data_IF_954061213784
#
_entry.id   IF_954061213784
#
_cell.length_a   1.000
_cell.length_b   1.000
_cell.length_c   1.000
_cell.angle_alpha   90.00
_cell.angle_beta   90.00
_cell.angle_gamma   90.00
#
_symmetry.space_group_name_H-M   'P 1'
#
loop_
_entity.id
_entity.type
_entity.pdbx_description
1 polymer ?
#
# COMPACT_ATOMS: atom_id res chain seq x y z
N UNK A 1 12.06 -48.26 -35.26
CA UNK A 1 10.26 -48.19 -34.52
C UNK A 1 10.38 -47.24 -36.08
N UNK A 2 10.83 -46.36 -36.47
CA UNK A 2 10.75 -45.42 -37.55
C UNK A 2 10.42 -45.45 -39.47
N UNK A 3 11.07 -46.73 -39.48
CA UNK A 3 10.57 -47.95 -40.73
C UNK A 3 8.74 -47.89 -40.54
N UNK A 4 8.44 -48.39 -39.44
CA UNK A 4 6.72 -48.59 -39.47
C UNK A 4 6.02 -47.33 -39.49
N UNK A 5 6.50 -46.50 -39.60
CA UNK A 5 5.87 -44.95 -40.12
C UNK A 5 5.75 -44.80 -41.60
N UNK A 6 6.94 -45.50 -42.44
CA UNK A 6 7.36 -45.40 -43.86
C UNK A 6 6.34 -46.09 -44.78
N UNK A 7 5.72 -47.01 -44.14
CA UNK A 7 4.89 -47.81 -44.88
C UNK A 7 3.26 -47.69 -44.90
N UNK A 8 2.68 -47.13 -44.35
CA UNK A 8 1.52 -46.64 -44.13
C UNK A 8 1.29 -45.16 -45.26
N UNK A 9 1.91 -45.09 -46.69
CA UNK A 9 0.99 -44.25 -47.98
C UNK A 9 -0.39 -44.76 -48.25
N UNK A 10 -1.28 -44.37 -47.96
CA UNK A 10 -2.89 -44.49 -48.19
C UNK A 10 -3.84 -45.02 -47.37
N UNK A 11 -3.75 -45.19 -45.84
CA UNK A 11 -5.07 -45.30 -45.76
C UNK A 11 -6.02 -43.93 -44.99
N UNK A 12 -7.62 -44.29 -45.55
CA UNK A 12 -8.42 -43.36 -45.27
C UNK A 12 -8.12 -42.60 -44.00
N UNK A 13 -7.50 -43.47 -42.66
CA UNK A 13 -7.67 -42.97 -41.59
C UNK A 13 -7.16 -41.99 -41.46
N UNK A 14 -5.52 -41.95 -42.08
CA UNK A 14 -4.34 -41.13 -41.88
C UNK A 14 -5.32 -40.00 -42.26
N UNK A 15 -6.24 -39.81 -43.43
CA UNK A 15 -6.41 -38.13 -43.86
C UNK A 15 -7.40 -37.77 -42.80
N UNK A 16 -8.15 -39.04 -42.69
CA UNK A 16 -9.41 -38.28 -41.73
C UNK A 16 -8.68 -38.15 -40.33
N UNK A 17 -7.51 -38.12 -39.91
CA UNK A 17 -6.88 -37.62 -38.84
C UNK A 17 -6.47 -36.00 -38.76
N UNK A 18 -5.48 -36.12 -40.21
CA UNK A 18 -4.61 -34.93 -40.90
C UNK A 18 -5.93 -33.48 -41.20
N UNK A 19 -7.11 -34.72 -41.60
CA UNK A 19 -8.58 -33.35 -41.21
C UNK A 19 -9.20 -32.84 -40.14
N UNK A 20 -8.97 -33.73 -39.17
CA UNK A 20 -9.26 -33.56 -37.64
C UNK A 20 -8.85 -32.40 -37.23
N UNK A 21 -7.52 -32.49 -37.46
CA UNK A 21 -6.07 -31.82 -36.78
C UNK A 21 -6.31 -30.28 -37.47
N UNK A 22 -6.45 -30.19 -38.55
CA UNK A 22 -6.75 -29.20 -39.67
C UNK A 22 -8.13 -28.33 -39.27
N UNK A 23 -9.01 -29.16 -39.17
CA UNK A 23 -10.45 -28.32 -38.74
C UNK A 23 -10.56 -28.15 -37.09
N UNK A 24 -9.73 -28.59 -36.41
CA UNK A 24 -9.16 -28.24 -34.88
C UNK A 24 -8.63 -27.11 -34.82
N UNK A 25 -7.64 -27.27 -36.08
CA UNK A 25 -6.84 -25.94 -36.03
C UNK A 25 -7.53 -24.45 -36.70
N UNK A 26 -8.43 -25.02 -37.58
CA UNK A 26 -9.26 -23.96 -38.23
C UNK A 26 -10.45 -23.62 -37.03
N UNK A 27 -10.72 -24.09 -36.24
CA UNK A 27 -11.71 -24.06 -35.41
C UNK A 27 -11.01 -23.15 -34.16
N UNK A 28 -9.83 -23.35 -33.65
CA UNK A 28 -9.28 -22.76 -32.20
C UNK A 28 -8.04 -21.66 -33.13
N UNK A 29 -7.35 -22.25 -33.97
CA UNK A 29 -6.27 -20.91 -34.19
C UNK A 29 -6.15 -20.65 -35.39
N UNK A 30 -7.45 -20.93 -36.35
CA UNK A 30 -7.37 -20.35 -38.02
C UNK A 30 -8.23 -19.10 -38.50
N UNK A 31 -8.42 -17.58 -39.01
CA UNK A 31 -8.24 -16.74 -39.06
C UNK A 31 -9.68 -16.47 -38.68
N UNK A 32 -9.84 -16.43 -37.65
CA UNK A 32 -11.47 -17.08 -36.80
C UNK A 32 -11.36 -16.79 -35.19
N UNK A 33 -10.18 -17.06 -34.90
CA UNK A 33 -9.53 -17.10 -33.34
C UNK A 33 -9.20 -15.36 -33.01
N UNK A 34 -9.54 -14.80 -34.40
CA UNK A 34 -9.33 -12.99 -33.75
C UNK A 34 -10.21 -13.19 -32.78
N UNK A 35 -10.89 -12.67 -31.45
CA UNK A 35 -11.71 -11.82 -30.56
C UNK A 35 -12.25 -11.16 -31.23
N UNK A 36 -13.42 -11.45 -31.89
CA UNK A 36 -14.34 -10.26 -32.60
C UNK A 36 -14.62 -8.81 -31.73
N UNK A 37 -13.55 -8.15 -32.91
CA UNK A 37 -13.80 -6.66 -33.48
C UNK A 37 -14.99 -6.58 -34.08
N UNK A 38 -15.81 -6.21 -33.85
CA UNK A 38 -16.84 -5.66 -34.83
C UNK A 38 -15.88 -4.50 -35.57
N UNK A 39 -16.17 -4.88 -36.77
CA UNK A 39 -15.60 -3.42 -37.68
C UNK A 39 -16.93 -2.74 -38.14
N UNK A 40 -16.66 -1.75 -37.49
CA UNK A 40 -17.98 -0.11 -37.63
C UNK A 40 -17.39 0.38 -36.26
N UNK A 41 -17.17 1.67 -36.01
CA UNK A 41 -16.38 2.39 -34.64
C UNK A 41 -15.24 1.38 -34.13
N UNK A 42 -14.05 1.84 -34.31
CA UNK A 42 -12.70 1.20 -33.49
C UNK A 42 -12.94 1.79 -32.15
N UNK A 43 -13.84 1.15 -31.17
CA UNK A 43 -13.64 1.25 -29.94
C UNK A 43 -11.80 1.77 -29.72
N UNK A 44 -11.56 2.82 -30.09
CA UNK A 44 -9.89 2.63 -29.28
C UNK A 44 -10.25 2.88 -28.19
N UNK A 45 -9.12 1.66 -27.33
CA UNK A 45 -8.97 1.33 -26.28
C UNK A 45 -8.46 2.54 -25.27
N UNK A 46 -9.07 3.01 -24.76
CA UNK A 46 -8.23 4.82 -23.96
C UNK A 46 -8.58 4.32 -22.58
N UNK A 47 -6.85 4.50 -21.69
CA UNK A 47 -6.88 4.91 -20.48
C UNK A 47 -7.98 5.87 -20.20
N UNK A 48 -7.52 7.03 -20.30
CA UNK A 48 -8.60 8.16 -20.04
C UNK A 48 -8.95 9.01 -21.58
N UNK A 49 -9.71 10.03 -21.80
CA UNK A 49 -9.93 10.74 -22.33
C UNK A 49 -9.98 12.43 -21.83
N UNK A 50 -9.41 12.65 -22.42
CA UNK A 50 -9.03 14.64 -21.54
C UNK A 50 -9.52 15.38 -22.63
N UNK A 51 -10.37 15.95 -22.82
CA UNK A 51 -10.98 17.14 -23.47
C UNK A 51 -10.92 16.10 -25.11
N UNK A 52 -10.52 16.45 -25.70
CA UNK A 52 -10.32 16.10 -27.47
C UNK A 52 -8.99 15.20 -27.36
N UNK A 53 -8.22 14.71 -26.60
CA UNK A 53 -6.96 14.60 -26.64
C UNK A 53 -7.80 12.80 -25.79
N UNK A 54 -6.73 11.96 -26.35
CA UNK A 54 -6.67 10.44 -26.03
C UNK A 54 -5.67 10.30 -25.23
N UNK A 55 -5.52 9.77 -23.83
CA UNK A 55 -4.84 8.71 -23.01
C UNK A 55 -5.16 7.34 -23.48
N UNK A 56 -3.83 6.60 -24.51
CA UNK A 56 -4.05 5.40 -24.95
C UNK A 56 -3.64 4.58 -23.53
N UNK A 57 -4.39 3.05 -23.71
CA UNK A 57 -3.85 2.27 -22.89
C UNK A 57 -2.19 2.14 -23.20
N UNK A 58 -1.64 2.01 -23.54
CA UNK A 58 -0.30 1.91 -23.93
C UNK A 58 0.43 2.78 -23.97
N UNK A 59 0.26 4.02 -23.29
CA UNK A 59 0.95 4.64 -22.90
C UNK A 59 0.84 4.64 -20.80
N UNK A 60 -0.33 4.35 -20.45
CA UNK A 60 -0.62 4.33 -19.47
C UNK A 60 0.56 3.17 -18.68
N UNK A 61 0.42 1.96 -19.58
CA UNK A 61 0.98 0.95 -19.11
C UNK A 61 2.23 1.08 -19.16
N UNK A 62 2.84 1.56 -20.11
CA UNK A 62 4.10 2.39 -19.90
C UNK A 62 4.83 3.12 -19.00
N UNK A 63 3.73 4.50 -18.67
CA UNK A 63 4.14 5.54 -17.33
C UNK A 63 4.04 4.12 -15.95
N UNK A 64 3.18 3.59 -16.10
CA UNK A 64 2.93 2.49 -14.41
C UNK A 64 4.10 1.71 -14.41
N UNK A 65 4.30 1.13 -15.42
CA UNK A 65 5.39 0.31 -15.25
C UNK A 65 6.56 0.73 -15.30
N UNK A 66 7.21 1.75 -15.68
CA UNK A 66 7.98 2.71 -15.65
C UNK A 66 8.24 3.09 -14.27
N UNK A 67 7.32 3.59 -13.79
CA UNK A 67 7.50 4.10 -11.95
C UNK A 67 7.37 2.59 -11.37
N UNK A 68 7.13 2.03 -11.85
CA UNK A 68 7.11 0.75 -10.99
C UNK A 68 8.26 0.04 -10.67
N UNK A 69 9.13 0.15 -11.88
CA UNK A 69 10.21 -0.53 -11.97
C UNK A 69 11.32 0.82 -11.17
N UNK A 70 11.20 2.21 -11.12
CA UNK A 70 12.18 2.97 -10.46
C UNK A 70 11.54 3.12 -9.11
N UNK A 71 10.50 2.61 -8.55
CA UNK A 71 10.64 2.13 -7.20
C UNK A 71 11.17 0.87 -6.20
N UNK A 72 11.41 -0.07 -7.50
CA UNK A 72 11.84 -1.50 -7.20
C UNK A 72 13.63 -1.11 -6.96
N UNK A 73 13.91 0.05 -7.92
CA UNK A 73 15.63 0.41 -7.80
C UNK A 73 15.55 0.80 -6.81
N UNK A 74 14.75 1.84 -5.96
CA UNK A 74 14.79 2.48 -4.78
C UNK A 74 14.76 1.81 -3.09
N UNK A 75 13.87 1.05 -3.19
CA UNK A 75 13.49 -0.70 -2.48
C UNK A 75 13.30 -2.07 -3.36
N UNK A 76 14.11 -2.80 -3.07
CA UNK A 76 14.12 -4.17 -3.55
C UNK A 76 12.98 -5.04 -3.45
N UNK A 77 12.23 -4.71 -2.12
CA UNK A 77 11.53 -5.24 -2.05
C UNK A 77 9.70 -4.39 -1.87
N UNK A 78 9.97 -3.92 -2.71
CA UNK A 78 8.33 -3.08 -3.49
C UNK A 78 7.81 -3.79 -4.48
N UNK A 79 6.49 -4.09 -3.97
CA UNK A 79 5.42 -5.14 -4.32
C UNK A 79 4.56 -4.43 -4.10
N UNK A 80 3.48 -5.47 -4.98
CA UNK A 80 2.42 -4.95 -5.81
C UNK A 80 1.13 -4.16 -5.01
N UNK A 81 1.26 -5.03 -3.54
CA UNK A 81 0.48 -4.33 -2.09
C UNK A 81 1.34 -3.04 -1.55
N UNK A 82 2.21 -2.63 -1.74
CA UNK A 82 2.91 -1.25 -1.41
C UNK A 82 2.12 -0.42 -2.84
N UNK A 83 2.33 -0.93 -4.00
CA UNK A 83 1.73 -0.06 -5.13
C UNK A 83 0.34 0.21 -4.97
N UNK A 84 -0.41 -0.55 -4.19
CA UNK A 84 -2.33 -0.50 -4.15
C UNK A 84 -1.72 0.63 -3.03
N UNK A 85 -1.45 0.51 -1.73
CA UNK A 85 -1.33 1.04 -0.46
C UNK A 85 -0.53 2.92 -0.94
N UNK A 86 -0.34 3.16 -1.77
CA UNK A 86 0.11 4.11 -2.05
C UNK A 86 -0.29 4.79 -3.33
N UNK A 87 -1.82 4.44 -3.41
CA UNK A 87 -2.54 4.43 -5.14
C UNK A 87 -2.03 4.60 -6.10
N UNK A 88 -0.25 4.05 -6.41
CA UNK A 88 0.82 4.25 -7.33
C UNK A 88 -0.40 4.15 -9.37
N UNK A 89 -1.57 3.27 -9.26
CA UNK A 89 -2.12 3.04 -10.81
C UNK A 89 -2.96 4.74 -11.00
N UNK A 90 -3.21 5.42 -9.84
CA UNK A 90 -3.93 6.54 -9.48
C UNK A 90 -3.52 7.54 -9.72
N UNK A 91 -1.89 7.73 -9.20
CA UNK A 91 -1.13 9.26 -9.16
C UNK A 91 -0.30 8.85 -10.56
N UNK A 92 -0.07 7.77 -11.03
CA UNK A 92 0.34 7.92 -12.42
C UNK A 92 -0.88 8.51 -13.48
N UNK A 93 -1.89 7.89 -13.30
CA UNK A 93 -3.10 8.42 -14.61
C UNK A 93 -3.30 10.21 -13.78
N UNK A 94 -2.97 10.40 -12.86
CA UNK A 94 -3.34 11.60 -12.28
C UNK A 94 -2.49 12.45 -13.43
N UNK A 95 -0.76 12.30 -13.11
CA UNK A 95 0.26 12.61 -13.77
C UNK A 95 0.32 12.89 -15.57
N UNK A 96 -0.30 11.86 -15.99
CA UNK A 96 -0.81 11.78 -17.30
C UNK A 96 -2.16 12.64 -18.19
N UNK A 97 -2.95 12.76 -17.25
CA UNK A 97 -3.94 14.17 -17.13
C UNK A 97 -3.21 15.02 -16.89
N UNK A 98 -2.42 15.71 -15.90
CA UNK A 98 -2.61 16.54 -15.97
C UNK A 98 -1.17 17.31 -16.56
N UNK A 99 -0.33 16.65 -17.26
CA UNK A 99 0.64 16.79 -18.59
C UNK A 99 -0.29 17.18 -19.67
N UNK A 100 -0.88 16.75 -20.14
CA UNK A 100 -1.87 16.42 -21.12
C UNK A 100 -2.68 18.17 -21.10
N UNK A 101 -3.49 18.43 -19.99
CA UNK A 101 -4.10 19.46 -19.95
C UNK A 101 -3.15 20.64 -19.74
N UNK A 102 -2.31 20.35 -19.11
CA UNK A 102 -1.18 21.79 -19.18
C UNK A 102 -0.81 22.13 -20.28
N UNK A 103 -0.44 21.20 -21.05
CA UNK A 103 -0.14 21.32 -22.31
C UNK A 103 -1.14 21.75 -23.55
N UNK A 104 -2.40 21.52 -23.33
CA UNK A 104 -3.22 22.15 -24.09
C UNK A 104 -3.53 23.47 -23.84
N UNK A 105 -3.63 23.55 -22.53
CA UNK A 105 -3.63 25.20 -21.91
C UNK A 105 -2.49 25.96 -22.57
N UNK A 106 -1.11 25.76 -22.14
CA UNK A 106 -0.25 25.88 -23.01
C UNK A 106 -0.08 26.45 -24.25
N UNK A 107 -0.61 25.46 -24.83
CA UNK A 107 -0.60 25.49 -26.58
C UNK A 107 -1.74 26.57 -26.86
N UNK A 108 -2.88 27.10 -25.92
CA UNK A 108 -4.07 27.63 -25.68
C UNK A 108 -3.41 29.09 -26.00
N UNK A 109 -2.70 29.58 -25.44
CA UNK A 109 -2.22 30.45 -24.52
C UNK A 109 -0.98 30.87 -25.44
N UNK A 110 -0.77 29.81 -26.49
CA UNK A 110 0.37 30.31 -28.26
C UNK A 110 1.50 30.25 -27.33
N UNK A 111 1.82 29.27 -26.39
CA UNK A 111 2.96 28.60 -26.07
C UNK A 111 3.62 27.94 -26.96
N UNK A 112 5.10 28.34 -27.70
CA UNK A 112 5.69 27.37 -28.56
C UNK A 112 6.68 26.61 -28.23
N UNK A 113 7.12 25.14 -28.33
CA UNK A 113 8.56 24.68 -28.09
C UNK A 113 9.04 24.30 -29.72
N UNK A 114 10.44 25.37 -30.15
CA UNK A 114 10.88 24.84 -31.14
C UNK A 114 11.66 23.11 -31.26
N UNK A 115 11.76 23.30 -31.98
CA UNK A 115 12.45 21.79 -32.50
C UNK A 115 14.00 21.76 -32.16
N UNK A 116 14.81 22.77 -31.82
CA UNK A 116 16.11 23.00 -31.39
C UNK A 116 15.96 23.02 -30.01
N UNK A 117 15.17 23.62 -29.40
CA UNK A 117 14.90 23.26 -28.06
C UNK A 117 14.87 22.22 -27.45
N UNK A 118 12.98 21.43 -28.33
CA UNK A 118 13.27 20.03 -28.07
C UNK A 118 14.87 19.05 -28.46
N UNK A 119 15.53 19.37 -28.96
CA UNK A 119 16.94 18.80 -29.24
C UNK A 119 18.03 18.98 -28.21
N UNK A 120 18.06 20.32 -28.15
CA UNK A 120 18.79 20.99 -26.28
C UNK A 120 18.44 20.00 -25.15
N UNK A 121 17.18 19.82 -25.04
CA UNK A 121 16.47 19.66 -23.47
C UNK A 121 17.03 17.81 -23.54
N UNK A 122 16.97 17.60 -25.15
CA UNK A 122 17.18 15.87 -25.26
C UNK A 122 18.71 15.75 -25.06
N UNK A 123 19.43 16.55 -25.60
CA UNK A 123 21.03 16.51 -25.08
C UNK A 123 21.40 16.58 -24.13
N UNK A 124 21.22 17.95 -23.32
CA UNK A 124 21.66 17.71 -21.84
C UNK A 124 21.17 16.62 -20.91
N UNK A 125 20.43 15.78 -21.75
CA UNK A 125 20.33 14.63 -20.56
C UNK A 125 21.25 13.92 -20.31
N UNK A 126 21.25 13.45 -19.33
CA UNK A 126 23.15 12.56 -18.76
C UNK A 126 22.87 10.69 -19.60
N UNK A 127 21.23 10.33 -19.86
CA UNK A 127 20.98 9.35 -20.24
C UNK A 127 21.37 9.39 -21.80
N UNK A 128 21.34 9.90 -22.57
CA UNK A 128 22.07 10.17 -23.94
C UNK A 128 23.32 10.65 -24.48
N UNK A 129 24.01 10.95 -23.47
CA UNK A 129 25.34 10.87 -23.24
C UNK A 129 26.41 10.54 -23.20
N UNK A 130 27.19 10.15 -24.42
CA UNK A 130 28.79 9.62 -23.76
C UNK A 130 30.26 10.30 -23.93
N UNK A 131 30.69 9.91 -22.77
CA UNK A 131 31.98 10.92 -22.42
C UNK A 131 31.40 12.39 -21.94
N UNK A 132 29.87 12.91 -21.24
CA UNK A 132 29.49 14.59 -21.23
C UNK A 132 28.87 14.77 -22.76
N UNK A 133 29.22 14.34 -23.45
CA UNK A 133 28.77 14.92 -25.09
C UNK A 133 27.34 13.29 -25.43
N UNK A 134 26.50 14.95 -26.22
CA UNK A 134 25.00 13.65 -27.26
C UNK A 134 25.86 12.89 -27.74
N UNK A 135 25.32 11.64 -27.84
CA UNK A 135 25.36 10.22 -28.90
C UNK A 135 24.15 10.22 -29.41
N UNK A 136 24.18 10.38 -30.53
CA UNK A 136 22.77 10.14 -31.24
C UNK A 136 22.03 8.34 -31.42
N UNK A 137 23.69 7.25 -31.90
CA UNK A 137 23.31 6.22 -31.60
C UNK A 137 23.00 5.72 -30.42
N UNK A 138 23.44 5.98 -29.52
CA UNK A 138 22.99 5.41 -27.71
C UNK A 138 21.39 6.47 -27.54
N UNK A 139 21.11 7.60 -28.14
CA UNK A 139 19.53 8.03 -27.63
C UNK A 139 18.91 7.41 -28.52
N UNK A 140 19.28 6.65 -29.59
CA UNK A 140 18.62 5.69 -30.59
C UNK A 140 18.37 4.33 -30.14
N UNK A 141 19.03 4.10 -29.45
CA UNK A 141 19.22 2.62 -29.15
C UNK A 141 18.50 2.62 -27.78
N UNK A 142 18.39 3.39 -26.76
CA UNK A 142 17.88 4.01 -25.89
C UNK A 142 16.16 3.79 -26.04
N UNK A 143 15.94 4.70 -26.96
CA UNK A 143 14.54 4.66 -27.38
C UNK A 143 14.03 3.95 -28.03
N UNK A 144 14.14 3.52 -28.98
CA UNK A 144 13.80 2.17 -29.18
C UNK A 144 13.62 1.06 -28.64
N UNK A 145 14.84 0.65 -27.42
CA UNK A 145 14.29 -0.50 -27.52
C UNK A 145 14.73 -0.35 -26.15
N UNK A 146 14.80 0.84 -25.32
CA UNK A 146 14.39 0.27 -24.09
C UNK A 146 13.51 1.00 -23.51
N UNK A 147 13.37 2.49 -23.94
CA UNK A 147 11.84 2.73 -23.99
C UNK A 147 10.47 2.32 -24.94
N UNK A 148 10.80 1.68 -26.27
CA UNK A 148 9.96 0.69 -26.81
C UNK A 148 9.37 2.07 -27.58
N UNK A 149 9.53 3.05 -28.14
CA UNK A 149 9.38 4.54 -28.77
C UNK A 149 10.45 4.16 -30.38
N UNK A 150 9.03 5.07 -30.95
CA UNK A 150 10.35 5.93 -32.70
C UNK A 150 11.03 6.68 -31.76
N UNK A 151 12.78 7.60 -32.29
CA UNK A 151 12.74 8.74 -31.84
C UNK A 151 11.24 10.34 -32.10
N UNK A 152 10.73 10.30 -33.56
CA UNK A 152 9.72 10.63 -33.57
C UNK A 152 8.82 11.43 -32.37
N UNK A 153 8.24 9.77 -31.99
CA UNK A 153 7.40 9.68 -30.72
C UNK A 153 7.77 10.09 -29.71
N UNK A 154 9.37 10.04 -29.30
CA UNK A 154 9.47 10.48 -28.18
C UNK A 154 9.78 12.08 -28.16
N UNK A 155 10.48 12.68 -29.16
CA UNK A 155 10.40 13.89 -29.67
C UNK A 155 9.06 14.69 -29.01
N UNK A 156 7.93 14.36 -29.98
CA UNK A 156 6.76 14.32 -29.78
C UNK A 156 6.38 14.56 -28.03
N UNK A 157 6.62 13.27 -27.39
CA UNK A 157 6.23 13.55 -25.97
C UNK A 157 6.96 14.58 -25.16
N UNK A 158 8.28 14.76 -25.60
CA UNK A 158 9.22 15.80 -24.89
C UNK A 158 8.80 17.35 -25.62
N UNK A 159 8.53 17.51 -26.61
CA UNK A 159 7.56 18.40 -26.93
C UNK A 159 6.24 18.98 -25.99
N UNK A 160 5.83 17.85 -26.17
CA UNK A 160 4.31 17.94 -25.08
C UNK A 160 4.71 18.70 -23.32
N UNK A 161 5.92 17.89 -22.63
CA UNK A 161 6.24 18.27 -21.44
C UNK A 161 6.92 19.58 -21.56
N UNK A 162 8.02 19.80 -22.38
CA UNK A 162 8.50 20.84 -22.15
C UNK A 162 7.57 22.26 -22.13
N UNK A 163 6.31 22.16 -23.10
CA UNK A 163 5.02 22.97 -23.21
C UNK A 163 4.25 22.96 -21.83
N UNK A 164 4.31 21.95 -21.50
CA UNK A 164 3.67 22.06 -19.59
C UNK A 164 4.26 22.51 -18.70
N UNK A 165 5.78 22.42 -19.02
CA UNK A 165 6.68 22.88 -18.10
C UNK A 165 6.57 24.45 -18.37
N UNK A 166 7.04 25.38 -19.55
CA UNK A 166 7.09 26.85 -19.58
C UNK A 166 5.52 27.35 -19.41
N UNK A 167 4.48 26.38 -19.22
CA UNK A 167 3.31 26.86 -18.19
C UNK A 167 3.67 27.35 -17.51
N UNK A 168 3.84 26.22 -16.49
CA UNK A 168 3.73 26.16 -15.09
C UNK A 168 5.60 27.65 -14.58
N UNK A 169 6.36 27.53 -15.11
CA UNK A 169 7.42 28.60 -15.14
C UNK A 169 6.75 29.74 -15.05
N UNK A 170 5.72 30.09 -16.38
CA UNK A 170 5.24 31.37 -16.37
C UNK A 170 4.27 31.80 -15.41
N UNK A 171 3.40 30.57 -14.64
CA UNK A 171 2.90 30.77 -13.50
C UNK A 171 3.49 31.00 -12.76
N UNK A 172 4.90 30.31 -12.27
CA UNK A 172 5.65 31.00 -11.13
C UNK A 172 6.19 32.28 -11.05
N UNK A 173 6.42 32.84 -12.16
CA UNK A 173 7.51 34.12 -12.22
C UNK A 173 6.66 34.99 -12.74
N UNK A 174 4.98 35.03 -12.87
CA UNK A 174 4.29 35.57 -13.18
C UNK A 174 3.27 35.97 -11.50
N UNK A 175 3.70 35.15 -10.22
CA UNK A 175 2.90 35.08 -8.82
C UNK A 175 4.15 36.51 -7.93
N UNK A 176 3.51 37.17 -7.91
CA UNK A 176 3.86 38.44 -7.05
C UNK A 176 3.17 38.12 -5.67
N UNK A 177 4.54 38.08 -4.95
CA UNK A 177 3.74 37.64 -3.27
C UNK A 177 4.10 39.08 -3.12
N UNK A 178 2.93 39.34 -2.68
CA UNK A 178 3.09 41.00 -1.62
C UNK A 178 3.51 40.63 -0.08
N UNK A 179 4.27 42.10 0.06
CA UNK A 179 5.60 41.67 1.43
C UNK A 179 4.98 41.35 2.92
N UNK A 180 3.56 41.80 2.60
CA UNK A 180 2.63 41.17 4.04
C UNK A 180 2.30 40.18 4.32
N UNK A 181 1.89 39.33 3.12
CA UNK A 181 1.71 37.90 3.35
C UNK A 181 2.93 37.03 3.52
N UNK A 182 4.23 37.36 2.73
CA UNK A 182 5.60 37.12 2.99
C UNK A 182 5.63 36.94 4.55
N UNK A 183 5.97 38.22 5.36
CA UNK A 183 5.88 38.85 6.73
C UNK A 183 5.23 37.38 7.33
N UNK A 184 3.81 37.83 6.92
CA UNK A 184 2.54 37.22 8.22
C UNK A 184 3.05 35.68 7.89
N UNK A 185 3.61 34.74 7.01
CA UNK A 185 3.84 33.84 6.76
C UNK A 185 5.11 32.91 7.17
N UNK A 186 6.19 34.04 7.25
CA UNK A 186 7.74 34.58 7.83
C UNK A 186 7.51 34.31 9.25
N UNK A 187 6.28 35.27 10.30
CA UNK A 187 6.45 35.06 11.69
C UNK A 187 5.82 33.95 11.91
N UNK A 188 4.52 33.54 11.56
CA UNK A 188 3.58 32.73 11.90
C UNK A 188 4.79 31.26 11.90
N UNK A 189 5.67 30.58 11.06
CA UNK A 189 6.85 29.95 10.66
C UNK A 189 7.56 29.97 12.14
N UNK A 190 8.37 31.12 12.60
CA UNK A 190 8.86 31.25 13.20
C UNK A 190 8.89 32.22 14.36
N UNK A 191 7.23 32.27 14.70
CA UNK A 191 7.70 32.59 16.09
C UNK A 191 7.01 31.87 17.01
N UNK A 192 8.33 31.03 17.83
CA UNK A 192 8.51 30.50 18.84
C UNK A 192 7.86 31.13 20.31
N UNK A 193 7.28 30.56 20.90
CA UNK A 193 6.56 31.07 22.42
C UNK A 193 6.86 30.01 23.36
N UNK A 194 7.81 30.48 24.07
CA UNK A 194 7.47 29.64 25.38
C UNK A 194 6.87 30.13 26.17
N UNK A 195 6.52 28.83 26.49
CA UNK A 195 5.09 28.29 27.50
C UNK A 195 5.55 28.00 28.86
N UNK A 196 5.37 29.13 29.85
CA UNK A 196 5.32 28.13 31.17
C UNK A 196 4.22 28.47 31.98
N UNK A 197 3.68 26.57 32.09
CA UNK A 197 2.66 26.28 32.31
C UNK A 197 2.61 25.36 33.89
N UNK A 198 2.01 25.24 34.86
CA UNK A 198 1.60 24.84 35.87
C UNK A 198 0.95 23.53 35.73
N UNK A 199 1.27 22.30 35.23
CA UNK A 199 0.35 21.33 34.96
C UNK A 199 0.48 20.49 36.62
N UNK A 200 -0.75 20.23 37.19
CA UNK A 200 -1.46 19.68 38.11
C UNK A 200 -1.96 17.82 37.65
N UNK A 201 -1.89 17.16 38.26
CA UNK A 201 -2.56 16.21 38.60
C UNK A 201 -4.18 15.91 38.94
N UNK A 202 -5.12 16.03 38.32
CA UNK A 202 -6.34 16.55 39.49
C UNK A 202 -6.23 14.90 40.36
N UNK A 203 -5.76 13.63 40.17
CA UNK A 203 -5.79 12.26 41.03
C UNK A 203 -4.89 12.65 42.20
N UNK A 204 -4.10 13.41 42.19
CA UNK A 204 -3.37 13.68 43.81
C UNK A 204 -4.43 14.81 44.79
N UNK A 205 -5.59 15.07 44.21
CA UNK A 205 -6.22 15.82 45.24
C UNK A 205 -7.69 15.10 45.22
N UNK A 206 -7.66 14.16 44.56
CA UNK A 206 -9.04 13.09 45.31
C UNK A 206 -9.28 13.46 46.08
N UNK A 207 -8.56 13.09 47.01
CA UNK A 207 -8.64 12.44 48.87
C UNK A 207 -9.07 13.45 49.56
N UNK A 208 -8.82 14.59 49.17
CA UNK A 208 -8.99 16.03 49.52
C UNK A 208 -10.68 17.12 48.78
N UNK A 209 -11.09 15.94 48.27
CA UNK A 209 -12.72 16.18 47.60
C UNK A 209 -13.45 15.04 48.11
N UNK A 210 -13.91 15.87 49.30
CA UNK A 210 -15.27 14.84 49.53
C UNK A 210 -16.70 15.33 48.59
N UNK A 211 -16.92 14.21 47.85
CA UNK A 211 -18.08 14.55 47.09
C UNK A 211 -19.50 14.08 47.94
N UNK A 212 -20.44 15.00 48.51
CA UNK A 212 -21.29 14.33 49.35
C UNK A 212 -22.24 14.17 48.64
N UNK A 213 -23.46 12.62 48.83
CA UNK A 213 -24.65 12.32 47.93
C UNK A 213 -25.33 13.39 47.91
N UNK A 214 -25.51 14.29 48.70
CA UNK A 214 -26.84 15.46 48.52
C UNK A 214 -26.21 16.02 47.36
N UNK A 215 -24.84 16.77 47.08
CA UNK A 215 -24.22 17.14 45.67
C UNK A 215 -24.50 16.30 44.62
N UNK A 216 -24.62 15.29 44.48
CA UNK A 216 -24.80 14.37 42.98
C UNK A 216 -26.01 14.67 42.88
N UNK A 217 -26.89 14.49 44.20
CA UNK A 217 -28.61 14.67 43.96
C UNK A 217 -29.04 15.58 43.25
N UNK A 218 -28.47 17.24 43.81
CA UNK A 218 -28.48 18.19 43.35
C UNK A 218 -28.32 18.46 41.49
N UNK A 219 -26.93 17.84 41.38
CA UNK A 219 -26.54 18.11 40.17
C UNK A 219 -27.31 16.85 38.89
N UNK A 220 -27.50 16.20 39.31
CA UNK A 220 -28.34 14.43 38.67
C UNK A 220 -29.85 15.65 38.68
N UNK A 221 -30.45 16.60 39.32
CA UNK A 221 -31.89 17.27 39.53
C UNK A 221 -31.55 18.07 38.55
N UNK A 222 -30.63 19.22 38.12
CA UNK A 222 -30.56 20.55 37.73
C UNK A 222 -29.84 19.90 36.35
N UNK A 223 -28.88 19.18 36.00
CA UNK A 223 -27.84 19.14 35.28
C UNK A 223 -28.15 17.73 34.55
N UNK A 224 -29.22 16.72 34.66
CA UNK A 224 -29.39 15.55 33.99
C UNK A 224 -29.01 15.42 32.96
N UNK A 225 -29.76 15.82 32.02
CA UNK A 225 -29.15 16.25 31.03
C UNK A 225 -27.79 16.56 29.97
N UNK A 226 -27.39 17.43 30.69
CA UNK A 226 -25.26 17.43 30.36
C UNK A 226 -24.92 16.12 31.17
N UNK A 227 -25.61 15.45 32.21
CA UNK A 227 -24.82 14.43 32.87
C UNK A 227 -24.65 13.54 31.60
N UNK A 228 -26.17 12.97 31.26
CA UNK A 228 -26.55 12.01 29.96
C UNK A 228 -26.08 12.00 28.91
N UNK A 229 -26.10 13.34 28.22
CA UNK A 229 -24.85 13.89 27.02
C UNK A 229 -23.73 13.23 26.98
N UNK A 230 -22.92 13.45 28.68
CA UNK A 230 -21.67 13.45 28.61
C UNK A 230 -21.23 11.89 28.93
N UNK A 231 -22.06 11.23 29.78
CA UNK A 231 -22.06 9.66 29.93
C UNK A 231 -22.01 9.19 28.36
N UNK A 232 -23.08 9.48 27.29
CA UNK A 232 -23.75 8.66 26.06
C UNK A 232 -22.42 9.13 25.26
N UNK A 233 -21.71 10.49 24.79
CA UNK A 233 -20.74 10.72 24.33
C UNK A 233 -19.26 9.89 24.85
N UNK A 234 -19.32 9.61 25.92
CA UNK A 234 -17.76 9.13 26.28
C UNK A 234 -18.54 7.49 26.96
N UNK A 235 -19.58 6.75 26.22
CA UNK A 235 -19.24 5.47 26.98
C UNK A 235 -18.36 4.77 27.17
N UNK A 236 -17.17 4.89 26.23
CA UNK A 236 -16.12 4.16 25.74
C UNK A 236 -15.21 4.57 27.19
N UNK A 237 -15.11 5.09 28.41
CA UNK A 237 -14.66 5.58 29.41
C UNK A 237 -15.38 4.89 30.40
N UNK A 238 -17.08 4.67 30.26
CA UNK A 238 -17.78 4.15 31.32
C UNK A 238 -17.71 3.18 31.07
N UNK A 239 -17.77 2.21 29.71
CA UNK A 239 -17.51 0.73 29.61
C UNK A 239 -16.85 0.08 30.14
N UNK A 240 -16.71 -1.03 31.37
CA UNK A 240 -15.95 -1.96 31.61
C UNK A 240 -15.77 -3.16 30.55
N UNK A 241 -14.61 -3.13 29.66
CA UNK A 241 -14.49 -4.44 28.91
C UNK A 241 -14.25 -5.84 29.82
N UNK A 242 -14.99 -6.52 29.27
CA UNK A 242 -15.41 -8.35 29.81
C UNK A 242 -13.79 -8.26 30.19
N UNK A 243 -13.79 -8.66 31.99
CA UNK A 243 -12.66 -9.01 32.03
C UNK A 243 -12.64 -10.88 32.55
N UNK A 244 -11.64 -11.20 32.29
CA UNK A 244 -11.41 -12.87 32.99
C UNK A 244 -10.69 -13.01 34.17
N UNK A 245 -10.44 -13.99 34.83
CA UNK A 245 -9.35 -14.17 35.92
C UNK A 245 -8.97 -15.90 35.46
N UNK A 246 -7.85 -16.00 35.46
CA UNK A 246 -7.65 -17.35 35.30
C UNK A 246 -6.60 -17.87 36.06
N UNK A 247 -6.23 -19.00 36.49
CA UNK A 247 -4.95 -19.44 36.51
C UNK A 247 -4.09 -20.10 35.36
N UNK A 248 -2.57 -20.44 35.56
CA UNK A 248 -2.09 -21.32 34.32
C UNK A 248 -0.87 -21.70 34.83
N UNK A 249 -0.22 -22.77 34.08
CA UNK A 249 0.64 -23.42 34.42
C UNK A 249 1.35 -23.01 33.36
N UNK A 250 3.03 -22.30 33.72
CA UNK A 250 3.54 -22.27 31.95
C UNK A 250 4.79 -23.45 32.17
N UNK A 251 4.73 -24.60 31.02
CA UNK A 251 6.15 -25.41 31.18
C UNK A 251 6.73 -24.88 29.67
N UNK A 252 8.38 -24.05 30.16
CA UNK A 252 8.48 -23.70 28.89
C UNK A 252 9.47 -25.15 27.85
N UNK A 253 9.17 -24.59 26.81
CA UNK A 253 9.70 -25.08 25.40
C UNK A 253 10.63 -24.24 24.36
N UNK A 254 11.98 -24.71 24.49
CA UNK A 254 12.82 -23.51 23.80
C UNK A 254 12.68 -24.12 22.03
N UNK A 255 13.02 -22.74 21.60
CA UNK A 255 12.59 -22.86 20.30
C UNK A 255 12.62 -23.99 19.12
N UNK A 256 14.45 -24.39 19.60
CA UNK A 256 15.04 -25.57 18.93
C UNK A 256 14.98 -26.53 20.11
N UNK A 257 14.08 -27.09 20.69
CA UNK A 257 14.00 -28.23 21.78
C UNK A 257 13.95 -29.42 20.51
N UNK A 258 14.59 -30.26 20.93
CA UNK A 258 14.48 -31.61 20.37
C UNK A 258 13.40 -32.74 20.69
N UNK A 259 13.14 -33.36 19.79
CA UNK A 259 11.42 -34.57 19.97
C UNK A 259 11.52 -35.45 21.76
N UNK A 260 12.76 -35.21 22.47
CA UNK A 260 12.88 -36.03 23.46
C UNK A 260 12.85 -35.16 24.67
N UNK A 261 13.14 -33.71 24.10
CA UNK A 261 12.76 -32.75 25.33
C UNK A 261 11.02 -32.47 25.74
N UNK A 262 10.53 -32.09 23.84
CA UNK A 262 8.98 -32.10 23.55
C UNK A 262 8.28 -33.12 24.72
N UNK A 263 9.19 -34.69 24.84
CA UNK A 263 8.17 -35.83 24.70
C UNK A 263 7.96 -35.50 26.59
N UNK A 264 9.36 -35.67 27.00
CA UNK A 264 9.41 -34.79 28.95
C UNK A 264 8.52 -33.64 28.65
N UNK A 265 8.45 -32.52 28.30
CA UNK A 265 7.37 -31.69 28.89
C UNK A 265 6.37 -31.80 28.72
N UNK A 266 5.45 -32.65 27.68
CA UNK A 266 4.45 -33.04 27.57
C UNK A 266 3.80 -34.18 28.64
N UNK A 267 4.82 -35.09 28.89
CA UNK A 267 4.22 -35.81 30.57
C UNK A 267 4.60 -35.35 31.35
N UNK A 268 4.88 -34.58 31.48
CA UNK A 268 5.26 -33.56 32.93
C UNK A 268 3.58 -32.93 32.45
N UNK A 269 3.37 -32.41 31.46
CA UNK A 269 1.80 -31.63 31.81
C UNK A 269 0.85 -32.39 32.23
N UNK A 270 1.17 -33.82 30.98
CA UNK A 270 -0.15 -34.65 31.07
C UNK A 270 0.05 -35.23 32.68
N UNK A 271 1.14 -35.85 33.57
CA UNK A 271 1.10 -35.42 34.78
C UNK A 271 0.17 -34.19 36.02
N UNK A 272 0.52 -33.65 35.49
CA UNK A 272 0.28 -32.12 36.17
C UNK A 272 -1.72 -32.42 36.05
N UNK A 273 -2.26 -32.49 34.72
CA UNK A 273 -3.50 -32.67 34.25
C UNK A 273 -3.95 -33.63 35.13
N UNK A 274 -3.37 -34.88 35.44
CA UNK A 274 -3.87 -36.11 36.22
C UNK A 274 -4.00 -35.59 37.28
N UNK A 275 -2.60 -35.29 38.07
CA UNK A 275 -2.76 -34.77 39.50
C UNK A 275 -3.76 -34.06 39.75
N UNK A 276 -3.94 -32.85 38.94
CA UNK A 276 -5.11 -31.77 39.16
C UNK A 276 -6.79 -32.42 38.57
N UNK A 277 -7.33 -33.31 37.95
CA UNK A 277 -8.19 -34.38 37.81
C UNK A 277 -8.42 -34.98 38.92
N UNK A 278 -7.41 -35.74 40.13
CA UNK A 278 -7.17 -36.39 41.08
C UNK A 278 -7.96 -35.58 42.21
N UNK A 279 -8.08 -34.10 42.00
CA UNK A 279 -8.31 -33.26 43.28
C UNK A 279 -7.19 -32.71 43.91
N UNK A 280 -6.11 -32.64 43.47
CA UNK A 280 -4.52 -31.79 43.64
C UNK A 280 -4.79 -30.21 43.50
N UNK A 281 -4.68 -29.39 44.60
CA UNK A 281 -5.06 -28.09 44.39
C UNK A 281 -4.09 -27.27 43.39
N UNK A 282 -4.62 -26.72 42.42
CA UNK A 282 -3.88 -26.03 41.26
C UNK A 282 -2.96 -25.09 41.86
N UNK A 283 -3.24 -24.40 42.88
CA UNK A 283 -1.87 -23.48 43.33
C UNK A 283 -0.67 -24.06 43.87
N UNK A 284 -0.89 -24.94 44.66
CA UNK A 284 0.51 -26.15 44.95
C UNK A 284 1.24 -26.37 43.76
N UNK A 285 0.30 -27.05 42.63
CA UNK A 285 0.63 -27.48 41.41
C UNK A 285 1.80 -26.36 40.81
N UNK A 286 0.88 -25.36 40.78
CA UNK A 286 1.35 -24.11 39.71
C UNK A 286 2.62 -23.63 40.53
N UNK A 287 2.37 -23.62 41.95
CA UNK A 287 3.57 -23.31 42.69
C UNK A 287 5.06 -24.07 42.53
N UNK A 288 4.44 -25.28 42.44
CA UNK A 288 5.63 -26.43 42.12
C UNK A 288 6.39 -26.23 40.75
N UNK A 289 5.60 -26.36 40.13
CA UNK A 289 5.92 -26.71 38.16
C UNK A 289 5.70 -25.72 37.12
N UNK A 290 4.99 -24.83 37.84
CA UNK A 290 5.32 -23.36 37.22
C UNK A 290 6.70 -22.52 36.48
N UNK A 291 7.06 -22.37 35.60
CA UNK A 291 8.13 -21.61 34.54
C UNK A 291 7.47 -20.34 34.74
N UNK A 292 6.43 -20.02 34.61
CA UNK A 292 6.10 -18.63 34.74
C UNK A 292 6.23 -17.71 36.34
N UNK A 293 7.60 -17.38 36.26
CA UNK A 293 7.71 -16.98 37.94
C UNK A 293 7.17 -16.02 38.43
N UNK A 294 6.39 -15.30 37.81
CA UNK A 294 5.30 -14.18 38.51
C UNK A 294 4.01 -14.72 38.84
N UNK A 295 3.73 -15.42 37.92
CA UNK A 295 2.15 -15.91 38.72
C UNK A 295 2.20 -17.04 39.23
N UNK A 296 3.88 -18.33 39.57
CA UNK A 296 3.92 -19.22 40.42
C UNK A 296 4.08 -18.72 41.52
N UNK A 297 4.56 -17.56 41.89
CA UNK A 297 4.23 -17.12 43.64
C UNK A 297 2.56 -17.04 43.96
N UNK A 298 1.90 -16.89 42.78
CA UNK A 298 0.48 -16.61 43.28
C UNK A 298 -0.57 -17.71 43.01
N UNK A 299 0.30 -19.33 42.85
CA UNK A 299 -0.61 -20.51 42.68
C UNK A 299 -0.87 -19.79 41.39
N UNK A 300 -0.53 -19.68 40.24
CA UNK A 300 -0.51 -19.42 38.86
C UNK A 300 -1.82 -18.15 38.44
N UNK A 301 -2.06 -17.53 39.25
CA UNK A 301 -3.24 -16.64 39.16
C UNK A 301 -2.67 -15.22 38.40
N UNK A 302 -3.37 -15.00 37.09
CA UNK A 302 -3.06 -14.00 36.17
C UNK A 302 -3.63 -12.48 36.54
N UNK A 303 -4.32 -12.85 37.85
CA UNK A 303 -5.26 -11.72 37.82
C UNK A 303 -6.52 -11.29 37.16
N UNK A 304 -7.29 -10.17 36.79
CA UNK A 304 -8.24 -9.78 35.86
C UNK A 304 -7.31 -8.88 34.61
N UNK A 305 -8.14 -9.81 33.43
CA UNK A 305 -7.66 -9.04 32.25
C UNK A 305 -8.29 -8.97 31.10
N UNK A 306 -8.34 -8.24 30.21
CA UNK A 306 -8.85 -8.01 29.25
C UNK A 306 -9.22 -9.01 28.04
N UNK A 307 -10.69 -9.02 27.42
CA UNK A 307 -10.59 -9.89 26.08
C UNK A 307 -9.75 -9.67 25.36
N UNK A 308 -8.74 -10.82 24.52
CA UNK A 308 -7.76 -10.61 23.80
C UNK A 308 -6.25 -10.13 24.35
N UNK A 309 -6.29 -9.82 25.64
CA UNK A 309 -4.49 -9.66 26.18
C UNK A 309 -3.88 -10.80 26.10
N UNK A 310 -4.86 -12.17 26.01
CA UNK A 310 -4.02 -13.45 26.24
C UNK A 310 -3.65 -13.99 24.84
N UNK A 311 -2.93 -15.15 24.61
CA UNK A 311 -2.25 -15.33 23.51
C UNK A 311 -3.03 -16.56 23.07
N UNK A 312 -3.85 -16.75 22.06
CA UNK A 312 -4.15 -17.48 21.08
C UNK A 312 -4.20 -19.29 21.29
N UNK A 313 -4.28 -19.83 21.66
CA UNK A 313 -4.36 -21.49 22.20
C UNK A 313 -3.37 -22.23 20.76
#
# INVERSE_FOLDING_TARGET
>A
MLDKLRKGKQSSWSWALTLMIIVTFLFFFGPGSFRRTRAGCGVVSYAAKVNHAVISIEDFNFAYTSRYREMQRYNPNFNRDMAKSLNLRQSVMDELIDLEILSQVASKYNLVVSDEEVAKTIAENPMFQQNGEFDYNLYEKIVRYHMQLTPKKFEEKQKKRILAVKLLDLIKDSVKVDEESALSDYLKRNNKVNLYYVKFDPRVHTDKVKVEDSAVDNLLKNDRAKVEAYYNNHISEFSQPRQFRARHILLKLGQNADSEKEKEVLEKAKKIITDLKSGAKFEDLAKQYSEDEVSKVRGGDLDYFAEGRMVKP
#
